data_IF_699097718804
#
_entry.id   IF_699097718804
#
_cell.length_a   1.000
_cell.length_b   1.000
_cell.length_c   1.000
_cell.angle_alpha   90.00
_cell.angle_beta   90.00
_cell.angle_gamma   90.00
#
_symmetry.space_group_name_H-M   'P 1'
#
loop_
_entity.id
_entity.type
_entity.pdbx_description
1 polymer ?
#
# COMPACT_ATOMS: atom_id res chain seq x y z
N UNK A 1 -6.99 -8.20 -17.38
CA UNK A 1 -6.22 -6.78 -18.07
C UNK A 1 -5.75 -6.13 -16.64
N UNK A 2 -6.14 -6.35 -15.73
CA UNK A 2 -5.34 -5.58 -14.14
C UNK A 2 -5.68 -5.88 -13.00
N UNK A 3 -5.61 -6.12 -11.77
CA UNK A 3 -5.94 -6.37 -10.73
C UNK A 3 -5.33 -5.01 -9.70
N UNK A 4 -6.92 -4.50 -8.89
CA UNK A 4 -6.47 -3.78 -7.46
C UNK A 4 -7.19 -4.71 -6.29
N UNK A 5 -6.02 -4.79 -5.54
CA UNK A 5 -5.80 -5.01 -3.82
C UNK A 5 -6.21 -4.08 -3.43
N UNK A 6 -7.89 -3.46 -2.36
CA UNK A 6 -8.76 -3.29 -2.06
C UNK A 6 -8.33 -3.04 -0.70
N UNK A 7 -8.21 -1.86 0.41
CA UNK A 7 -8.20 -2.25 1.77
C UNK A 7 -8.88 -3.24 2.38
N UNK A 8 -8.68 -3.08 3.85
CA UNK A 8 -9.49 -3.56 4.62
C UNK A 8 -8.32 -4.16 6.26
N UNK A 9 -8.95 -5.44 6.74
CA UNK A 9 -8.44 -5.65 7.90
C UNK A 9 -7.03 -6.35 8.11
N UNK A 10 -6.99 -6.16 9.44
CA UNK A 10 -5.18 -6.78 9.14
C UNK A 10 -4.29 -7.79 8.51
N UNK A 11 -3.45 -8.12 8.03
CA UNK A 11 -3.26 -9.24 7.51
C UNK A 11 -1.99 -10.13 8.45
N UNK A 12 -2.27 -11.60 8.80
CA UNK A 12 -1.94 -12.17 9.73
C UNK A 12 -0.04 -12.08 9.98
N UNK A 13 0.13 -11.48 11.54
CA UNK A 13 1.26 -11.32 11.17
C UNK A 13 2.64 -13.16 11.10
N UNK A 14 2.20 -13.71 11.25
CA UNK A 14 2.52 -14.94 11.34
C UNK A 14 2.80 -15.45 9.31
N UNK A 15 2.55 -14.41 8.47
CA UNK A 15 2.58 -14.43 6.91
C UNK A 15 4.22 -13.75 6.81
N UNK A 16 4.50 -12.86 8.03
CA UNK A 16 5.97 -12.13 7.89
C UNK A 16 6.50 -12.60 8.53
N UNK A 17 6.54 -13.20 9.60
CA UNK A 17 7.11 -14.26 10.31
C UNK A 17 7.73 -13.39 12.18
N UNK A 18 6.35 -12.96 11.97
CA UNK A 18 6.23 -11.85 13.27
C UNK A 18 5.04 -12.58 14.70
N UNK A 19 5.14 -12.40 15.64
CA UNK A 19 3.57 -12.62 16.83
C UNK A 19 2.69 -11.55 16.19
N UNK A 20 1.92 -11.68 16.17
CA UNK A 20 0.58 -10.66 16.75
C UNK A 20 0.75 -10.11 17.64
N UNK A 21 0.51 -8.79 17.28
CA UNK A 21 0.32 -7.63 18.12
C UNK A 21 -0.97 -8.00 18.99
N UNK A 22 -1.40 -7.08 19.88
CA UNK A 22 -2.88 -7.27 21.18
C UNK A 22 -3.22 -6.50 20.17
N UNK A 23 -3.51 -5.32 19.73
CA UNK A 23 -4.28 -4.28 18.73
C UNK A 23 -4.67 -5.07 17.47
N UNK A 24 -3.61 -5.93 16.70
CA UNK A 24 -4.05 -6.47 15.70
C UNK A 24 -5.00 -7.46 15.51
N UNK A 25 -6.19 -6.98 14.30
CA UNK A 25 -7.07 -7.74 13.77
C UNK A 25 -7.04 -9.33 14.13
N UNK A 26 -8.52 -9.86 14.18
CA UNK A 26 -8.69 -10.97 14.31
C UNK A 26 -8.15 -11.77 12.86
N UNK A 27 -7.06 -12.35 12.75
CA UNK A 27 -6.77 -12.64 10.70
C UNK A 27 -7.29 -13.92 10.31
N UNK A 28 -7.78 -13.02 8.91
CA UNK A 28 -8.57 -13.11 7.93
C UNK A 28 -7.78 -14.31 6.93
N UNK A 29 -7.12 -15.35 7.72
CA UNK A 29 -6.68 -16.80 6.37
C UNK A 29 -7.07 -16.82 5.12
N UNK A 30 -8.10 -16.87 4.79
CA UNK A 30 -8.84 -17.07 3.53
C UNK A 30 -8.21 -15.99 2.54
N UNK A 31 -8.76 -14.40 3.15
CA UNK A 31 -8.48 -13.32 2.54
C UNK A 31 -7.19 -13.31 2.34
N UNK A 32 -6.40 -13.40 3.02
CA UNK A 32 -4.68 -13.34 3.21
C UNK A 32 -4.09 -14.61 2.21
N UNK A 33 -4.46 -15.30 1.93
CA UNK A 33 -3.82 -16.33 1.09
C UNK A 33 -4.52 -16.05 -0.32
N UNK A 34 -6.31 -16.18 -0.25
CA UNK A 34 -6.49 -15.73 -1.68
C UNK A 34 -5.46 -14.54 -2.43
N UNK A 35 -5.56 -12.97 -1.70
CA UNK A 35 -4.43 -11.89 -2.49
C UNK A 35 -3.68 -12.23 -2.47
N UNK A 36 -2.46 -12.83 -1.35
CA UNK A 36 -1.64 -12.90 -1.88
C UNK A 36 -1.21 -13.80 -3.16
N UNK A 37 -1.87 -14.97 -3.80
CA UNK A 37 -1.81 -15.83 -4.58
C UNK A 37 -2.06 -14.69 -5.94
N UNK A 38 -2.95 -14.07 -5.52
CA UNK A 38 -3.68 -12.77 -6.48
C UNK A 38 -2.45 -12.20 -7.31
N UNK A 39 -1.91 -11.48 -5.87
CA UNK A 39 -0.62 -11.20 -6.24
C UNK A 39 0.53 -11.36 -7.12
N UNK A 40 0.76 -12.48 -6.85
CA UNK A 40 1.83 -13.56 -7.42
C UNK A 40 1.32 -14.04 -9.08
N UNK A 41 0.19 -14.14 -8.91
CA UNK A 41 -0.53 -14.20 -10.29
C UNK A 41 -0.22 -13.52 -11.36
N UNK A 42 -0.70 -12.18 -10.96
CA UNK A 42 -0.92 -10.56 -11.65
C UNK A 42 0.90 -10.71 -11.26
N UNK A 43 1.88 -10.94 -11.21
CA UNK A 43 3.25 -10.71 -11.11
C UNK A 43 3.69 -11.87 -12.03
N UNK A 44 3.76 -13.08 -12.29
CA UNK A 44 3.58 -13.60 -12.72
C UNK A 44 3.16 -13.77 -14.86
N UNK A 45 2.02 -12.91 -14.86
CA UNK A 45 1.35 -12.32 -15.27
C UNK A 45 1.60 -11.36 -16.52
N UNK A 46 2.19 -10.63 -15.70
CA UNK A 46 3.06 -9.15 -16.02
C UNK A 46 1.65 -8.49 -15.98
N UNK A 47 0.67 -8.24 -15.04
CA UNK A 47 -0.78 -8.02 -14.93
C UNK A 47 -0.28 -6.33 -14.33
N UNK A 48 -1.21 -5.44 -14.89
CA UNK A 48 -0.77 -4.23 -14.41
C UNK A 48 -1.56 -4.28 -12.58
N UNK A 49 -1.01 -3.59 -11.81
CA UNK A 49 -1.34 -3.59 -10.33
C UNK A 49 -1.41 -2.86 -9.63
N UNK A 50 -2.13 -2.64 -9.02
CA UNK A 50 -2.67 -1.32 -7.79
C UNK A 50 -3.09 -1.83 -6.64
N UNK A 51 -1.83 -1.65 -5.28
CA UNK A 51 -2.41 -2.30 -3.83
C UNK A 51 -3.25 -0.80 -3.55
N UNK A 52 -4.32 -0.68 -2.94
CA UNK A 52 -4.47 -0.01 -1.56
C UNK A 52 -4.80 -0.09 -0.78
N UNK A 53 -4.08 0.26 0.42
CA UNK A 53 -3.89 0.41 1.86
C UNK A 53 -3.12 -0.93 1.84
N UNK A 54 -4.19 -1.89 2.73
CA UNK A 54 -3.61 -3.28 3.54
C UNK A 54 -3.47 -3.86 1.88
N UNK A 55 -3.75 -3.55 0.27
CA UNK A 55 -3.23 -3.84 -0.70
C UNK A 55 -1.76 -3.87 -0.86
N UNK A 56 -1.45 -2.44 -0.53
CA UNK A 56 0.32 -2.39 -0.54
C UNK A 56 1.03 -3.23 0.29
N UNK A 57 0.32 -3.49 1.77
CA UNK A 57 1.09 -4.37 2.72
C UNK A 57 0.63 -5.64 2.25
N UNK A 58 -0.07 -6.31 1.21
CA UNK A 58 -0.16 -7.62 1.07
C UNK A 58 1.35 -7.57 -0.22
N UNK A 59 0.81 -6.83 -0.81
CA UNK A 59 2.30 -6.62 -2.18
C UNK A 59 3.62 -6.97 -0.96
N UNK A 60 3.97 -5.90 -0.48
CA UNK A 60 5.43 -5.91 0.59
C UNK A 60 5.52 -7.34 1.41
N UNK A 61 4.58 -7.45 2.15
CA UNK A 61 4.09 -9.25 2.73
C UNK A 61 4.69 -10.49 1.36
N UNK A 62 4.32 -10.27 0.16
CA UNK A 62 4.64 -10.80 -1.14
C UNK A 62 5.64 -11.36 -1.70
N UNK A 63 6.43 -9.95 -1.60
CA UNK A 63 7.99 -9.43 -1.63
C UNK A 63 8.78 -10.07 -0.75
N UNK A 64 8.16 -10.42 0.45
CA UNK A 64 9.06 -10.80 1.66
C UNK A 64 9.11 -9.75 2.86
N UNK A 65 8.86 -9.03 2.41
CA UNK A 65 8.51 -7.49 3.49
C UNK A 65 7.87 -7.86 4.71
N UNK A 66 8.13 -7.06 6.03
CA UNK A 66 7.05 -6.67 7.24
C UNK A 66 6.66 -5.42 7.21
N UNK A 67 5.74 -5.82 8.27
CA UNK A 67 4.75 -4.37 8.89
C UNK A 67 5.36 -4.13 10.21
N UNK A 68 4.74 -2.67 10.41
CA UNK A 68 4.59 -2.35 11.53
C UNK A 68 3.37 -2.41 12.04
N UNK A 69 3.05 -3.18 13.38
CA UNK A 69 1.62 -3.91 13.09
C UNK A 69 0.45 -2.60 14.25
N UNK A 70 1.57 -1.49 14.64
CA UNK A 70 0.71 -0.59 15.35
C UNK A 70 1.73 0.75 15.30
N UNK A 71 1.38 1.31 14.05
CA UNK A 71 1.97 3.02 14.13
C UNK A 71 1.62 3.84 15.12
N UNK A 72 0.73 3.64 16.51
CA UNK A 72 1.16 4.76 17.90
C UNK A 72 1.79 4.02 18.50
N UNK A 73 2.89 2.67 18.71
CA UNK A 73 4.27 2.43 19.06
C UNK A 73 5.72 3.43 18.72
N UNK A 74 5.44 3.70 17.53
CA UNK A 74 6.84 4.30 16.75
C UNK A 74 6.79 5.80 15.94
N UNK A 75 5.03 6.27 16.03
CA UNK A 75 5.30 7.47 15.48
C UNK A 75 3.89 8.36 16.38
N UNK A 76 3.93 9.49 16.40
CA UNK A 76 3.07 10.39 17.04
C UNK A 76 2.40 10.89 15.90
N UNK A 77 2.62 10.43 14.60
CA UNK A 77 1.85 11.19 13.44
C UNK A 77 0.34 10.40 13.24
N UNK A 78 -1.06 10.76 13.50
CA UNK A 78 -2.03 10.13 13.57
C UNK A 78 -2.21 9.88 12.00
N UNK A 79 -2.51 8.52 11.67
CA UNK A 79 -2.53 8.11 10.56
C UNK A 79 -4.15 7.16 10.61
N UNK A 80 -4.53 7.13 11.79
CA UNK A 80 -6.01 7.07 11.86
C UNK A 80 -6.58 7.45 13.48
N UNK A 81 -7.63 8.46 13.13
CA UNK A 81 -8.39 9.08 14.26
C UNK A 81 -9.09 8.15 15.11
N UNK A 82 -9.42 6.91 14.38
CA UNK A 82 -10.84 6.39 14.99
C UNK A 82 -10.76 5.10 13.76
N UNK A 83 -11.72 3.98 13.93
CA UNK A 83 -12.49 3.03 12.84
C UNK A 83 -12.85 3.76 12.20
N UNK A 84 -12.70 3.68 10.53
CA UNK A 84 -13.52 4.30 9.40
C UNK A 84 -13.33 6.08 9.67
N UNK A 85 -12.61 6.38 10.13
CA UNK A 85 -13.01 8.03 10.42
C UNK A 85 -11.12 8.51 9.36
N UNK A 86 -10.99 9.28 8.54
CA UNK A 86 -9.62 9.58 8.07
C UNK A 86 -9.18 10.86 8.50
N UNK A 87 -7.98 11.29 8.61
CA UNK A 87 -7.38 12.44 8.35
C UNK A 87 -6.36 12.25 7.52
N UNK A 88 -5.87 13.41 7.47
CA UNK A 88 -5.00 14.30 6.49
C UNK A 88 -3.54 14.32 6.72
N UNK A 89 -2.68 14.00 5.79
CA UNK A 89 -1.47 14.63 6.32
C UNK A 89 -0.69 14.72 5.02
N UNK A 90 0.84 15.19 4.64
CA UNK A 90 1.21 15.53 3.68
C UNK A 90 2.65 14.09 3.36
N UNK A 91 2.79 13.73 2.23
CA UNK A 91 3.61 12.68 1.27
C UNK A 91 4.18 13.35 0.36
N UNK A 92 5.61 12.80 0.39
CA UNK A 92 6.06 13.07 -0.37
C UNK A 92 7.09 11.90 -1.25
N UNK A 93 7.30 12.47 -2.13
CA UNK A 93 7.47 11.24 -3.24
C UNK A 93 8.80 11.54 -4.02
N UNK A 94 9.72 10.50 -4.32
CA UNK A 94 10.90 10.21 -5.33
C UNK A 94 10.42 11.20 -6.68
N UNK A 95 11.50 11.95 -7.26
CA UNK A 95 11.41 12.57 -8.25
C UNK A 95 11.36 11.34 -9.30
N UNK A 96 11.08 11.44 -10.60
CA UNK A 96 10.74 10.19 -11.64
C UNK A 96 10.35 9.25 -11.10
N UNK A 97 9.94 8.54 -10.19
CA UNK A 97 9.03 7.55 -9.95
C UNK A 97 7.54 7.57 -10.58
N UNK A 98 7.65 6.25 -10.83
CA UNK A 98 5.88 5.99 -11.66
C UNK A 98 4.58 7.28 -10.65
N UNK A 99 4.22 6.93 -9.13
CA UNK A 99 3.70 7.60 -8.40
C UNK A 99 3.62 9.22 -8.95
N UNK A 100 5.31 9.97 -8.92
CA UNK A 100 5.44 11.05 -9.07
C UNK A 100 4.99 11.69 -10.54
N UNK A 101 5.01 10.18 -11.19
CA UNK A 101 4.61 11.11 -13.10
C UNK A 101 3.21 10.94 -13.13
N UNK A 102 2.77 9.83 -12.20
CA UNK A 102 1.16 9.96 -12.41
C UNK A 102 0.58 10.87 -11.63
N UNK A 103 1.26 11.58 -10.79
CA UNK A 103 0.52 13.13 -10.13
C UNK A 103 0.83 13.92 -10.24
N UNK A 104 2.11 14.26 -11.25
CA UNK A 104 2.69 15.38 -11.94
C UNK A 104 3.15 16.26 -10.12
N UNK A 105 3.68 15.74 -9.55
CA UNK A 105 3.91 16.43 -8.33
C UNK A 105 5.20 15.54 -7.46
N UNK A 106 5.93 15.85 -6.41
CA UNK A 106 6.73 15.52 -5.38
C UNK A 106 6.09 15.36 -3.91
N UNK A 107 5.08 16.07 -3.97
CA UNK A 107 4.32 16.60 -2.78
C UNK A 107 2.79 15.99 -2.84
N UNK A 108 2.14 15.72 -1.92
CA UNK A 108 0.48 16.17 -2.22
C UNK A 108 0.10 15.82 -0.83
N UNK A 109 -1.00 16.28 -0.34
CA UNK A 109 -2.02 15.92 0.48
C UNK A 109 -3.21 14.76 0.57
N UNK A 110 -2.67 13.83 1.22
CA UNK A 110 -3.67 12.60 0.95
C UNK A 110 -4.31 12.25 2.32
N UNK A 111 -5.14 11.53 2.36
CA UNK A 111 -6.37 10.84 3.26
C UNK A 111 -5.10 9.95 4.03
N UNK A 112 -5.57 9.21 5.20
CA UNK A 112 -5.70 8.16 5.69
C UNK A 112 -6.63 7.57 6.80
N UNK A 113 -5.97 6.31 6.75
CA UNK A 113 -7.00 5.37 7.94
C UNK A 113 -6.19 4.38 8.11
N UNK A 114 -5.43 3.76 8.54
CA UNK A 114 -4.38 2.31 9.07
C UNK A 114 -3.67 2.84 9.84
N UNK A 115 -3.22 1.84 11.27
CA UNK A 115 -2.72 1.89 12.27
C UNK A 115 -1.65 1.33 12.05
N UNK A 116 -1.57 0.24 10.71
CA UNK A 116 -0.46 -0.26 10.37
C UNK A 116 0.38 0.06 9.40
N UNK A 117 1.31 -0.14 9.08
CA UNK A 117 2.43 0.19 7.83
C UNK A 117 3.43 -0.57 7.25
N UNK A 118 3.75 -0.12 6.41
CA UNK A 118 5.27 -1.67 5.68
C UNK A 118 6.13 -0.77 6.44
N UNK A 119 6.94 -1.78 7.14
CA UNK A 119 8.53 -1.78 7.75
C UNK A 119 9.96 -2.00 7.02
N UNK A 120 9.36 -2.82 6.20
CA UNK A 120 10.48 -3.62 5.53
C UNK A 120 10.06 -3.98 3.87
N UNK A 121 10.39 -3.10 2.87
CA UNK A 121 9.45 -3.46 1.49
C UNK A 121 9.87 -4.81 0.93
N UNK A 122 10.83 -5.71 1.52
CA UNK A 122 11.17 -7.17 0.53
C UNK A 122 11.82 -6.58 -0.57
N UNK A 123 11.06 -7.30 -1.62
CA UNK A 123 12.35 -6.88 -2.94
C UNK A 123 11.19 -5.47 -3.76
N UNK A 124 10.84 -4.93 -3.12
CA UNK A 124 10.00 -3.73 -3.73
C UNK A 124 10.92 -2.07 -3.15
N UNK A 125 10.64 -1.54 -4.26
CA UNK A 125 11.06 0.25 -4.40
C UNK A 125 10.31 1.18 -3.62
N UNK A 126 10.67 1.55 -2.44
CA UNK A 126 10.18 3.02 -1.37
C UNK A 126 10.41 3.93 -2.43
N UNK A 127 9.16 4.55 -3.16
CA UNK A 127 9.06 5.64 -3.87
C UNK A 127 8.08 7.17 -2.95
N UNK A 128 7.94 6.83 -1.87
CA UNK A 128 7.07 7.75 -1.18
C UNK A 128 6.83 7.62 0.35
N UNK A 129 6.50 8.37 0.89
CA UNK A 129 6.62 8.41 2.69
C UNK A 129 5.79 9.50 3.19
N UNK A 130 4.98 9.48 4.44
CA UNK A 130 4.70 10.59 5.08
C UNK A 130 5.70 11.50 5.67
N UNK A 131 4.91 12.53 6.44
CA UNK A 131 5.88 13.58 6.94
C UNK A 131 6.74 13.12 8.43
N UNK A 132 6.25 12.12 8.86
CA UNK A 132 6.86 10.84 9.47
C UNK A 132 7.74 10.09 8.96
N UNK A 133 8.05 10.00 8.24
CA UNK A 133 8.78 8.73 7.60
C UNK A 133 8.09 7.27 7.40
N UNK A 134 7.27 7.54 7.65
CA UNK A 134 6.13 6.12 7.28
C UNK A 134 5.94 5.72 5.89
N UNK A 135 6.18 4.72 5.60
CA UNK A 135 6.10 4.32 4.19
C UNK A 135 4.63 4.31 3.28
N UNK A 136 4.46 5.36 2.67
CA UNK A 136 3.19 5.68 1.45
C UNK A 136 3.33 4.79 0.72
N UNK A 137 4.41 4.73 -0.15
CA UNK A 137 4.13 3.96 -2.02
C UNK A 137 5.48 3.35 -1.72
N UNK A 138 4.85 2.09 -2.83
CA UNK A 138 5.55 0.96 -2.79
C UNK A 138 5.95 1.00 -4.60
N UNK A 139 6.71 0.62 -5.05
CA UNK A 139 6.74 0.14 -6.65
C UNK A 139 7.61 -1.26 -7.01
N UNK A 140 7.11 -2.05 -7.81
CA UNK A 140 7.66 -2.94 -8.56
C UNK A 140 8.48 -2.18 -9.94
N UNK A 141 9.73 -1.60 -9.51
CA UNK A 141 10.52 -1.36 -10.34
C UNK A 141 11.06 -2.14 -11.74
N UNK A 142 10.78 -3.25 -11.55
CA UNK A 142 11.07 -4.66 -12.71
C UNK A 142 9.50 -4.18 -13.87
N UNK A 143 8.75 -3.47 -13.13
CA UNK A 143 7.33 -3.89 -14.31
C UNK A 143 6.94 -2.06 -14.25
N UNK A 144 5.85 -2.46 -15.53
CA UNK A 144 5.85 -1.01 -16.63
C UNK A 144 4.53 -0.40 -15.29
N UNK A 145 3.84 -0.82 -14.47
CA UNK A 145 2.61 -0.95 -13.71
C UNK A 145 2.97 -1.66 -12.87
N UNK A 146 3.53 -1.03 -11.61
CA UNK A 146 3.18 -2.30 -10.21
C UNK A 146 3.37 -1.26 -9.15
N UNK A 147 1.93 -0.38 -8.30
CA UNK A 147 1.98 0.61 -7.25
C UNK A 147 1.21 -0.37 -6.18
N UNK A 148 2.07 0.17 -5.07
CA UNK A 148 1.34 0.33 -3.62
C UNK A 148 1.03 1.33 -3.20
N UNK A 149 -0.32 1.78 -2.70
CA UNK A 149 -0.07 3.02 -2.37
C UNK A 149 -1.08 3.02 -0.86
N UNK A 150 -0.92 3.66 0.43
CA UNK A 150 -1.00 3.27 1.68
C UNK A 150 -2.37 3.89 1.90
N UNK A 151 -2.70 5.04 0.95
CA UNK A 151 -3.58 6.25 1.17
C UNK A 151 -4.61 5.38 0.58
N UNK A 152 -5.75 6.18 0.75
CA UNK A 152 -7.34 5.79 0.12
C UNK A 152 -7.19 6.58 -1.06
N UNK A 153 -6.96 6.18 -2.17
CA UNK A 153 -7.64 7.02 -3.21
C UNK A 153 -8.26 7.20 -3.97
N UNK A 154 -9.76 6.06 -3.46
CA UNK A 154 -11.06 5.89 -3.56
C UNK A 154 -12.24 6.71 -3.08
N UNK A 155 -11.67 7.36 -1.79
CA UNK A 155 -11.87 8.05 -1.08
C UNK A 155 -11.95 9.74 -1.78
N UNK A 156 -11.11 9.91 -2.79
CA UNK A 156 -10.28 11.26 -3.27
C UNK A 156 -11.15 11.53 -4.32
N UNK A 157 -11.44 12.98 -4.98
CA UNK A 157 -11.71 12.93 -6.17
C UNK A 157 -10.92 13.02 -7.69
N UNK A 158 -9.70 13.07 -6.88
CA UNK A 158 -8.68 12.63 -7.83
C UNK A 158 -8.53 11.17 -8.23
N UNK A 159 -8.94 10.86 -9.59
CA UNK A 159 -8.87 9.37 -10.43
C UNK A 159 -7.46 9.14 -11.25
N UNK A 160 -6.53 10.18 -11.12
CA UNK A 160 -5.62 9.81 -12.26
C UNK A 160 -4.62 8.63 -11.46
N UNK A 161 -4.62 7.97 -10.43
CA UNK A 161 -4.03 6.72 -10.27
C UNK A 161 -4.69 5.19 -10.89
N UNK A 162 -6.42 5.59 -10.73
CA UNK A 162 -7.35 4.35 -11.60
C UNK A 162 -6.87 4.61 -12.77
N UNK A 163 -6.70 5.78 -13.80
CA UNK A 163 -6.78 6.55 -15.13
C UNK A 163 -5.45 5.75 -15.31
N UNK A 164 -4.37 5.99 -14.75
CA UNK A 164 -3.12 5.70 -15.39
C UNK A 164 -3.04 3.75 -14.95
N UNK A 165 -4.06 3.05 -14.24
CA UNK A 165 -4.00 1.60 -14.23
C UNK A 165 -4.79 1.56 -15.37
N UNK A 166 -5.98 2.04 -15.72
CA UNK A 166 -7.28 1.88 -16.82
C UNK A 166 -6.00 1.92 -18.26
N UNK A 167 -5.18 2.74 -18.02
CA UNK A 167 -4.02 3.34 -19.62
C UNK A 167 -3.55 1.79 -19.41
N UNK A 168 -2.88 1.72 -18.27
CA UNK A 168 -1.78 0.52 -18.33
C UNK A 168 -2.44 -1.19 -18.95
N UNK A 169 -3.85 -0.92 -18.67
CA UNK A 169 -4.46 -2.06 -19.03
C UNK A 169 -4.60 -2.38 -20.51
N UNK A 170 -4.96 -1.18 -21.07
CA UNK A 170 -5.14 -1.46 -22.75
C UNK A 170 -3.84 -1.99 -23.44
N UNK A 171 -2.70 -1.79 -23.23
CA UNK A 171 -1.42 -2.45 -23.76
C UNK A 171 -1.39 -3.59 -23.45
#
# INVERSE_FOLDING_TARGET
DGLIIAGGADIDARLYKQNPHETSDKPRITRDAGEISLYKKAKELNLPFLGICRGLQIMAVSEGGTLIQHLPDVTKLNHRPAPAQFVNHGARFTKDSLISKILSTTETIVNSSHHQAVENPGNLTITGWAEDDTIEVLEDTTREFSLGVQWHPEMSEDKRLFEALIKACKK
#
